data_IF_876811117612
#
_entry.id   IF_876811117612
#
_cell.length_a   1.000
_cell.length_b   1.000
_cell.length_c   1.000
_cell.angle_alpha   90.00
_cell.angle_beta   90.00
_cell.angle_gamma   90.00
#
_symmetry.space_group_name_H-M   'P 1'
#
loop_
_entity.id
_entity.type
_entity.pdbx_description
1 polymer ?
#
# COMPACT_ATOMS: atom_id res chain seq x y z
N UNK A 1 32.04 -8.21 24.52
CA UNK A 1 30.58 -7.51 23.69
C UNK A 1 31.46 -6.98 22.46
N UNK A 2 32.28 -6.55 21.99
CA UNK A 2 32.97 -6.32 20.81
C UNK A 2 32.51 -7.86 19.36
N UNK A 3 32.57 -8.69 20.08
CA UNK A 3 32.88 -10.05 19.02
C UNK A 3 30.73 -10.66 18.90
N UNK A 4 29.98 -10.00 19.42
CA UNK A 4 28.80 -10.18 18.90
C UNK A 4 28.25 -9.05 17.82
N UNK A 5 28.60 -7.62 18.28
CA UNK A 5 28.64 -7.14 16.67
C UNK A 5 28.98 -7.42 15.73
N UNK A 6 30.25 -7.99 15.35
CA UNK A 6 30.83 -8.19 14.26
C UNK A 6 30.27 -9.49 13.53
N UNK A 7 29.62 -10.73 14.55
CA UNK A 7 28.45 -11.65 14.40
C UNK A 7 27.43 -11.20 13.28
N UNK A 8 26.95 -10.03 13.82
CA UNK A 8 25.64 -9.35 13.48
C UNK A 8 25.94 -8.89 11.80
N UNK A 9 26.77 -8.38 11.58
CA UNK A 9 27.18 -7.90 10.30
C UNK A 9 27.23 -8.51 9.18
N UNK A 10 27.16 -10.08 9.60
CA UNK A 10 27.14 -11.56 8.46
C UNK A 10 25.70 -11.89 8.33
N UNK A 11 24.74 -11.31 9.03
CA UNK A 11 23.15 -11.55 8.74
C UNK A 11 23.40 -10.35 8.11
N UNK A 12 22.95 -10.08 6.32
CA UNK A 12 22.97 -9.17 5.60
C UNK A 12 21.19 -8.37 5.59
N UNK A 13 21.16 -7.48 6.51
CA UNK A 13 20.15 -6.18 6.77
C UNK A 13 20.35 -5.54 5.40
N UNK A 14 21.27 -5.65 4.64
CA UNK A 14 21.59 -5.44 3.19
C UNK A 14 21.08 -6.32 2.17
N UNK A 15 19.66 -6.53 2.38
CA UNK A 15 18.85 -7.04 1.48
C UNK A 15 18.41 -6.05 0.35
N UNK A 16 19.24 -6.42 -0.78
CA UNK A 16 19.45 -6.19 -2.00
C UNK A 16 17.94 -6.87 -2.48
N UNK A 17 17.21 -6.47 -1.85
CA UNK A 17 15.52 -7.14 -2.21
C UNK A 17 14.77 -6.03 -2.76
N UNK A 18 14.84 -6.20 -4.00
CA UNK A 18 13.51 -5.25 -4.72
C UNK A 18 12.74 -5.05 -3.86
N UNK A 19 12.81 -3.81 -3.70
CA UNK A 19 11.74 -3.05 -2.81
C UNK A 19 10.04 -2.70 -3.66
N UNK A 20 9.37 -3.24 -3.43
CA UNK A 20 8.39 -3.63 -4.07
C UNK A 20 7.65 -1.63 -4.13
N UNK A 21 7.78 -1.23 -5.48
CA UNK A 21 7.29 0.43 -5.28
C UNK A 21 5.61 -0.45 -5.79
N UNK A 22 5.12 0.37 -5.11
CA UNK A 22 3.57 0.60 -4.65
C UNK A 22 3.16 1.96 -5.70
N UNK A 23 2.17 1.76 -6.61
CA UNK A 23 1.70 2.49 -8.27
C UNK A 23 0.77 3.01 -7.78
N UNK A 24 0.21 4.18 -8.40
CA UNK A 24 -1.38 4.61 -8.39
C UNK A 24 -2.10 3.62 -9.71
N UNK A 25 -1.04 2.36 -10.04
CA UNK A 25 -2.08 1.61 -11.53
C UNK A 25 -2.13 0.81 -10.58
N UNK A 26 -1.81 0.05 -9.66
CA UNK A 26 -2.16 -0.58 -8.27
C UNK A 26 -3.12 -0.49 -7.76
N UNK A 27 -3.16 0.71 -7.24
CA UNK A 27 -4.45 1.12 -6.55
C UNK A 27 -5.54 1.18 -7.46
N UNK A 28 -5.63 2.04 -8.50
CA UNK A 28 -6.41 1.86 -9.06
C UNK A 28 -7.08 0.24 -9.56
N UNK A 29 -5.80 0.04 -10.05
CA UNK A 29 -6.44 -1.91 -10.49
C UNK A 29 -7.28 -2.60 -8.94
N UNK A 30 -7.13 -2.65 -8.10
CA UNK A 30 -7.35 -3.35 -7.05
C UNK A 30 -8.76 -2.44 -6.75
N UNK A 31 -9.50 -1.03 -6.97
CA UNK A 31 -10.51 -0.77 -6.82
C UNK A 31 -11.29 -0.90 -7.62
N UNK A 32 -10.63 -1.05 -8.94
CA UNK A 32 -11.63 -1.50 -10.07
C UNK A 32 -12.26 -2.92 -10.19
N UNK A 33 -10.95 -3.46 -9.76
CA UNK A 33 -11.60 -4.88 -9.48
C UNK A 33 -12.87 -5.12 -8.41
N UNK A 34 -12.52 -4.58 -7.55
CA UNK A 34 -13.67 -4.25 -6.48
C UNK A 34 -14.53 -3.36 -7.67
N UNK A 35 -14.75 -2.42 -7.56
CA UNK A 35 -15.91 -1.92 -8.06
C UNK A 35 -16.81 -2.86 -8.85
N UNK A 36 -16.08 -3.88 -9.94
CA UNK A 36 -16.63 -4.83 -10.81
C UNK A 36 -17.39 -6.83 -10.01
N UNK A 37 -16.99 -5.76 -8.52
CA UNK A 37 -17.42 -7.38 -7.59
C UNK A 37 -16.47 -8.42 -7.64
N UNK A 38 -15.38 -7.99 -8.33
CA UNK A 38 -13.92 -9.18 -8.42
C UNK A 38 -13.33 -9.39 -6.77
N UNK A 39 -13.48 -8.32 -6.31
CA UNK A 39 -13.02 -8.02 -4.58
C UNK A 39 -14.22 -8.00 -3.89
N UNK A 40 -14.32 -8.74 -2.62
CA UNK A 40 -14.73 -8.42 -1.21
C UNK A 40 -14.46 -6.60 -1.16
N UNK A 41 -15.00 -6.27 -0.04
CA UNK A 41 -14.60 -5.42 0.69
C UNK A 41 -13.26 -5.94 1.40
N UNK A 42 -13.88 -7.20 2.37
CA UNK A 42 -12.50 -7.41 2.63
C UNK A 42 -11.13 -8.08 2.49
N UNK A 43 -11.64 -8.49 1.33
CA UNK A 43 -10.38 -8.36 0.44
C UNK A 43 -9.44 -7.39 -0.10
N UNK A 44 -10.05 -6.12 -0.28
CA UNK A 44 -9.50 -4.74 -0.41
C UNK A 44 -8.68 -3.97 1.09
N UNK A 45 -9.35 -4.24 2.10
CA UNK A 45 -8.99 -4.25 3.44
C UNK A 45 -7.77 -5.19 4.11
N UNK A 46 -7.66 -6.53 3.13
CA UNK A 46 -6.20 -7.59 3.80
C UNK A 46 -5.46 -6.73 3.06
N UNK A 47 -5.91 -6.78 1.52
CA UNK A 47 -4.37 -5.99 0.08
C UNK A 47 -3.80 -5.18 1.32
N UNK A 48 -4.82 -3.68 2.04
CA UNK A 48 -4.28 -2.57 1.90
C UNK A 48 -3.46 -2.96 3.37
N UNK A 49 -4.23 -3.42 4.72
CA UNK A 49 -2.98 -3.82 5.56
C UNK A 49 -1.55 -4.70 5.21
N UNK A 50 -2.00 -5.25 4.42
CA UNK A 50 -0.25 -6.16 3.79
C UNK A 50 0.52 -5.21 3.31
N UNK A 51 0.41 -3.96 2.88
CA UNK A 51 0.80 -2.82 2.52
C UNK A 51 1.07 -1.98 3.23
N UNK A 52 0.60 -1.47 4.06
CA UNK A 52 0.38 -0.36 5.25
C UNK A 52 0.95 -0.76 6.52
N UNK A 53 1.79 0.00 6.90
CA UNK A 53 3.08 -0.12 7.87
C UNK A 53 4.27 -0.67 7.43
N UNK A 54 4.35 -1.22 6.46
CA UNK A 54 5.60 -1.77 5.46
C UNK A 54 6.78 -0.66 5.23
N UNK A 55 7.83 -0.96 6.33
CA UNK A 55 9.22 -0.09 5.86
C UNK A 55 9.84 -0.31 4.40
N UNK A 56 9.51 -1.83 4.37
CA UNK A 56 10.50 -2.30 3.18
C UNK A 56 9.43 -2.24 1.62
N UNK A 57 8.35 -1.40 1.69
CA UNK A 57 7.50 -1.23 -0.02
C UNK A 57 7.98 0.42 0.34
N UNK A 58 7.92 0.85 -0.98
CA UNK A 58 8.68 1.75 -1.53
C UNK A 58 6.85 2.41 -2.01
N UNK A 59 7.20 3.33 -2.56
CA UNK A 59 6.40 4.26 -3.17
C UNK A 59 6.54 5.18 -4.65
N UNK A 60 5.41 5.08 -5.37
CA UNK A 60 6.29 6.04 -6.96
C UNK A 60 5.94 7.46 -6.30
N UNK A 61 7.26 8.40 -6.96
CA UNK A 61 7.58 9.55 -6.30
C UNK A 61 6.33 10.27 -6.75
N UNK A 62 6.12 11.53 -6.65
CA UNK A 62 4.92 12.70 -6.60
C UNK A 62 3.84 12.21 -6.29
N UNK A 63 3.28 10.75 -6.09
CA UNK A 63 1.91 10.36 -5.46
C UNK A 63 2.34 9.66 -4.14
N UNK A 64 3.20 9.79 -3.42
CA UNK A 64 3.78 9.06 -2.22
C UNK A 64 2.51 9.21 -0.96
N UNK A 65 1.99 10.55 -0.92
CA UNK A 65 1.05 11.09 0.08
C UNK A 65 -0.49 10.35 -0.05
N UNK A 66 -0.88 10.54 -1.24
CA UNK A 66 -1.64 10.09 -1.71
C UNK A 66 -2.08 8.30 -1.45
N UNK A 67 -0.78 7.77 -1.91
CA UNK A 67 -0.72 6.16 -2.01
C UNK A 67 -0.86 5.52 -0.70
N UNK A 68 -0.14 6.61 -0.08
CA UNK A 68 -0.05 6.17 1.84
C UNK A 68 -1.34 6.47 2.60
N UNK A 69 -1.80 7.40 1.95
CA UNK A 69 -3.63 7.74 2.36
C UNK A 69 -4.56 6.86 2.14
N UNK A 70 -4.68 6.31 0.99
CA UNK A 70 -5.35 5.51 0.14
C UNK A 70 -5.13 3.87 0.93
N UNK A 71 -4.16 3.87 1.54
CA UNK A 71 -3.76 2.47 2.04
C UNK A 71 -4.46 2.63 3.43
N UNK A 72 -4.06 3.57 4.26
CA UNK A 72 -4.16 3.98 5.51
C UNK A 72 -5.48 3.87 5.92
N UNK A 73 -6.54 4.39 4.72
CA UNK A 73 -8.48 5.00 4.83
C UNK A 73 -8.38 3.31 4.65
N UNK A 74 -8.17 2.62 3.71
CA UNK A 74 -8.26 1.26 3.45
C UNK A 74 -8.21 0.26 4.62
N UNK A 75 -7.13 0.40 5.01
CA UNK A 75 -6.60 -0.62 6.06
C UNK A 75 -7.30 -0.39 7.29
N UNK A 76 -7.78 0.39 7.72
CA UNK A 76 -8.43 0.98 9.08
C UNK A 76 -9.85 1.37 9.10
N UNK A 77 -10.62 0.56 8.23
CA UNK A 77 -12.37 0.76 7.89
C UNK A 77 -13.00 0.88 9.62
N UNK A 78 -12.50 0.73 10.46
CA UNK A 78 -13.18 0.96 11.86
C UNK A 78 -13.15 2.29 12.18
N UNK A 79 -12.04 3.21 11.67
CA UNK A 79 -11.81 4.41 12.07
C UNK A 79 -11.97 5.33 10.51
N UNK A 80 -12.53 4.85 9.47
CA UNK A 80 -12.37 5.64 7.83
C UNK A 80 -13.61 5.25 7.03
N UNK A 81 -14.24 4.31 8.07
CA UNK A 81 -15.49 3.26 7.54
C UNK A 81 -15.02 2.23 6.40
N UNK A 82 -15.92 1.50 6.13
CA UNK A 82 -15.56 0.26 5.03
C UNK A 82 -15.49 0.78 3.46
N UNK A 83 -14.68 0.43 3.04
CA UNK A 83 -14.65 1.27 1.10
C UNK A 83 -16.41 0.54 0.90
N UNK A 84 -16.67 1.76 0.20
CA UNK A 84 -17.57 1.76 -0.62
C UNK A 84 -17.36 2.37 -2.13
N UNK A 85 -18.56 2.07 -3.14
CA UNK A 85 -18.32 2.44 -4.47
C UNK A 85 -17.95 4.34 -4.76
N UNK A 86 -18.60 4.82 -3.75
CA UNK A 86 -18.19 6.49 -3.82
C UNK A 86 -16.42 6.39 -3.90
N UNK A 87 -15.77 6.14 -2.44
CA UNK A 87 -15.05 6.00 -2.17
C UNK A 87 -13.52 5.30 -2.96
N UNK A 88 -14.12 4.67 -3.40
CA UNK A 88 -13.74 4.06 -4.69
C UNK A 88 -13.39 4.71 -5.68
N UNK A 89 -14.48 5.27 -6.54
CA UNK A 89 -14.26 6.08 -7.50
C UNK A 89 -13.80 7.46 -7.09
N UNK A 90 -13.67 7.78 -6.35
CA UNK A 90 -13.17 9.32 -5.71
C UNK A 90 -11.27 9.41 -5.70
N UNK A 91 -11.25 8.23 -5.71
CA UNK A 91 -10.18 7.32 -5.02
C UNK A 91 -9.36 7.48 -6.71
N UNK A 92 -9.79 6.58 -7.60
CA UNK A 92 -9.16 6.41 -8.77
C UNK A 92 -9.35 8.04 -9.60
N UNK A 93 -10.06 8.86 -9.37
CA UNK A 93 -10.44 10.04 -10.02
C UNK A 93 -8.80 10.40 -9.75
N UNK A 94 -8.95 10.75 -8.34
CA UNK A 94 -8.13 11.63 -7.67
C UNK A 94 -6.11 10.79 -7.96
N UNK A 95 -6.11 9.34 -8.45
CA UNK A 95 -4.64 9.16 -8.79
C UNK A 95 -4.56 9.44 -9.98
N UNK A 96 -5.86 9.19 -11.25
CA UNK A 96 -5.80 9.13 -12.70
C UNK A 96 -5.34 10.47 -13.03
N UNK A 97 -5.98 11.92 -11.83
CA UNK A 97 -5.63 13.14 -12.40
C UNK A 97 -4.63 14.30 -12.07
N UNK A 98 -3.49 13.43 -12.99
CA UNK A 98 -2.31 14.38 -12.57
C UNK A 98 -1.73 14.40 -14.16
N UNK A 99 -1.53 15.79 -15.02
CA UNK A 99 -0.67 15.58 -15.84
C UNK A 99 0.84 14.89 -16.21
#
# INVERSE_FOLDING_TARGET
MADAVRGLSRFGWDRDVESVVVTSAHVVGVLGRYLAGALSAEDVELWAEALAGRDDVGFVEGTEDELKQVLFELSTPEINWPIGPAMASGWITRLQVRP
#
